data_IF_390641084615
#
_entry.id   IF_390641084615
#
_cell.length_a   1.000
_cell.length_b   1.000
_cell.length_c   1.000
_cell.angle_alpha   90.00
_cell.angle_beta   90.00
_cell.angle_gamma   90.00
#
_symmetry.space_group_name_H-M   'P 1'
#
loop_
_entity.id
_entity.type
_entity.pdbx_description
1 polymer ?
#
# COMPACT_ATOMS: atom_id res chain seq x y z
N UNK A 1 -35.54 -18.73 3.25
CA UNK A 1 -35.18 -20.32 3.94
C UNK A 1 -34.11 -20.78 4.04
N UNK A 2 -32.92 -21.25 4.83
CA UNK A 2 -32.04 -21.79 4.69
C UNK A 2 -31.50 -22.88 3.53
N UNK A 3 -30.40 -22.73 2.48
CA UNK A 3 -30.27 -23.45 1.87
C UNK A 3 -29.31 -24.79 2.33
N UNK A 4 -28.95 -25.88 1.89
CA UNK A 4 -28.33 -26.85 1.90
C UNK A 4 -27.07 -26.33 2.89
N UNK A 5 -26.78 -25.18 2.58
CA UNK A 5 -25.08 -24.90 3.44
C UNK A 5 -24.97 -23.93 4.34
N UNK A 6 -26.60 -23.42 4.77
CA UNK A 6 -27.14 -22.74 5.97
C UNK A 6 -26.78 -20.87 6.31
N UNK A 7 -26.72 -20.65 4.68
CA UNK A 7 -26.74 -19.30 4.33
C UNK A 7 -28.21 -18.65 4.73
N UNK A 8 -28.30 -17.53 5.00
CA UNK A 8 -29.08 -16.43 5.48
C UNK A 8 -28.93 -15.52 4.33
N UNK A 9 -30.37 -16.31 3.36
CA UNK A 9 -30.82 -15.45 2.26
C UNK A 9 -31.74 -14.73 2.34
N UNK A 10 -31.48 -13.58 1.78
CA UNK A 10 -32.33 -12.41 1.60
C UNK A 10 -33.20 -12.96 1.14
N UNK A 11 -34.86 -12.84 1.23
CA UNK A 11 -36.35 -13.45 0.29
C UNK A 11 -36.63 -12.00 -0.42
N UNK A 12 -35.98 -11.32 -0.44
CA UNK A 12 -36.24 -9.79 -1.48
C UNK A 12 -34.79 -9.40 -1.93
N UNK A 13 -34.58 -9.66 -2.87
CA UNK A 13 -33.55 -8.66 -3.39
C UNK A 13 -34.17 -7.22 -4.27
N UNK A 14 -34.34 -6.09 -3.54
CA UNK A 14 -34.73 -5.08 -3.85
C UNK A 14 -33.90 -4.38 -4.46
N UNK A 15 -32.75 -4.13 -6.11
CA UNK A 15 -31.71 -3.52 -6.86
C UNK A 15 -32.69 -1.99 -6.59
N UNK A 16 -31.79 -1.49 -5.81
CA UNK A 16 -31.89 0.23 -6.72
C UNK A 16 -31.12 0.62 -7.87
N UNK A 17 -32.08 0.23 -8.96
CA UNK A 17 -31.74 0.15 -10.41
C UNK A 17 -30.94 1.70 -10.71
N UNK A 18 -31.19 2.79 -10.32
CA UNK A 18 -31.32 4.41 -10.09
C UNK A 18 -30.04 4.13 -9.55
N UNK A 19 -29.04 3.94 -8.64
CA UNK A 19 -28.66 3.90 -8.26
C UNK A 19 -27.40 2.94 -8.63
N UNK A 20 -27.55 1.61 -9.26
CA UNK A 20 -26.55 0.78 -9.97
C UNK A 20 -26.28 1.49 -10.93
N UNK A 21 -27.05 2.25 -12.18
CA UNK A 21 -27.21 3.10 -13.35
C UNK A 21 -25.54 3.95 -12.92
N UNK A 22 -25.99 4.36 -11.96
CA UNK A 22 -25.12 5.77 -11.98
C UNK A 22 -23.75 5.22 -11.26
N UNK A 23 -23.78 4.47 -10.46
CA UNK A 23 -22.25 3.50 -10.20
C UNK A 23 -21.67 3.00 -11.32
N UNK A 24 -22.39 2.31 -12.28
CA UNK A 24 -21.51 1.88 -13.13
C UNK A 24 -20.93 2.95 -14.51
N UNK A 25 -21.93 3.87 -14.43
CA UNK A 25 -21.30 4.95 -15.48
C UNK A 25 -20.10 5.15 -14.92
N UNK A 26 -19.95 5.61 -13.30
CA UNK A 26 -18.76 5.77 -13.06
C UNK A 26 -17.17 5.36 -12.05
N UNK A 27 -17.63 3.37 -12.40
CA UNK A 27 -16.87 2.63 -12.55
C UNK A 27 -15.70 2.45 -12.96
N UNK A 28 -14.70 2.88 -12.56
CA UNK A 28 -13.31 3.00 -13.06
C UNK A 28 -13.19 1.09 -13.81
N UNK A 29 -12.47 0.77 -15.04
CA UNK A 29 -12.30 -0.82 -15.45
C UNK A 29 -11.71 -1.43 -14.37
N UNK A 30 -11.84 -2.34 -14.28
CA UNK A 30 -11.18 -3.68 -13.48
C UNK A 30 -10.16 -3.39 -13.48
N UNK A 31 -9.46 -3.08 -14.43
CA UNK A 31 -8.25 -3.23 -14.92
C UNK A 31 -7.09 -2.30 -13.51
N UNK A 32 -7.93 -1.12 -13.64
CA UNK A 32 -7.64 0.15 -12.41
C UNK A 32 -7.68 -0.26 -11.41
N UNK A 33 -8.97 -1.20 -11.09
CA UNK A 33 -9.07 -1.53 -9.61
C UNK A 33 -8.12 -2.57 -9.21
N UNK A 34 -7.59 -3.24 -9.98
CA UNK A 34 -6.10 -4.54 -10.11
C UNK A 34 -5.21 -3.89 -9.32
N UNK A 35 -4.71 -2.89 -10.39
CA UNK A 35 -3.91 -2.30 -10.03
C UNK A 35 -3.87 -1.86 -8.75
N UNK A 36 -4.78 -1.05 -7.97
CA UNK A 36 -5.08 0.00 -6.84
C UNK A 36 -5.22 -1.28 -5.81
N UNK A 37 -5.79 -2.42 -5.93
CA UNK A 37 -5.54 -3.65 -5.26
C UNK A 37 -4.15 -3.73 -4.72
N UNK A 38 -3.46 -4.45 -5.77
CA UNK A 38 -1.86 -4.52 -5.89
C UNK A 38 -1.08 -3.69 -5.50
N UNK A 39 -1.46 -2.29 -5.27
CA UNK A 39 -0.56 -1.34 -4.80
C UNK A 39 -1.02 -1.51 -3.32
N UNK A 40 -1.85 -1.48 -2.60
CA UNK A 40 -2.42 -1.89 -1.54
C UNK A 40 -1.75 -2.94 -0.54
N UNK A 41 -1.89 -4.09 -1.69
CA UNK A 41 -1.12 -5.18 -1.02
C UNK A 41 0.13 -5.35 -0.49
N UNK A 42 0.83 -4.20 -1.40
CA UNK A 42 2.21 -3.81 -0.62
C UNK A 42 2.33 -2.88 0.92
N UNK A 43 1.48 -2.02 1.08
CA UNK A 43 0.93 -1.55 1.93
C UNK A 43 0.78 -2.51 3.54
N UNK A 44 0.05 -3.53 3.06
CA UNK A 44 -0.37 -4.67 3.91
C UNK A 44 0.38 -5.24 4.53
N UNK A 45 1.89 -5.06 4.02
CA UNK A 45 3.28 -5.87 4.75
C UNK A 45 3.81 -4.78 5.69
N UNK A 46 3.76 -5.86 6.91
CA UNK A 46 4.22 -4.45 7.99
C UNK A 46 5.69 -4.51 8.00
N UNK A 47 6.71 -5.16 7.42
CA UNK A 47 8.05 -4.45 7.59
C UNK A 47 8.43 -3.70 6.59
N UNK A 48 7.83 -3.77 5.78
CA UNK A 48 7.51 -2.51 4.17
C UNK A 48 6.82 -1.04 4.97
N UNK A 49 5.88 -1.47 5.37
CA UNK A 49 5.24 0.15 6.33
C UNK A 49 6.17 0.49 7.08
N UNK A 50 7.06 -0.50 7.88
CA UNK A 50 8.37 -0.10 9.03
C UNK A 50 8.93 1.23 7.59
N UNK A 51 9.77 0.64 6.95
CA UNK A 51 10.57 0.95 6.04
C UNK A 51 9.93 2.38 5.35
N UNK A 52 8.65 1.95 5.07
CA UNK A 52 8.25 3.55 4.44
C UNK A 52 7.97 4.65 5.21
N UNK A 53 7.80 3.62 6.94
CA UNK A 53 7.76 5.11 7.45
C UNK A 53 8.92 5.61 8.11
N UNK A 54 10.15 5.14 8.01
CA UNK A 54 11.50 5.23 8.34
C UNK A 54 12.37 6.36 7.35
N UNK A 55 11.56 6.07 6.04
CA UNK A 55 11.68 7.16 4.68
C UNK A 55 11.09 8.45 4.53
N UNK A 56 9.24 8.47 5.72
CA UNK A 56 8.86 9.70 5.50
C UNK A 56 9.68 10.16 6.36
N UNK A 57 9.76 10.00 7.15
CA UNK A 57 10.41 10.95 8.38
C UNK A 57 11.99 11.94 7.54
N UNK A 58 13.00 10.57 6.85
CA UNK A 58 14.24 11.31 6.16
C UNK A 58 14.58 10.25 5.22
N UNK A 59 14.91 10.67 4.19
CA UNK A 59 15.85 9.72 3.38
C UNK A 59 17.03 9.10 4.17
N UNK A 60 17.24 7.51 3.50
CA UNK A 60 18.22 6.72 4.73
C UNK A 60 19.18 5.92 3.91
N UNK A 61 20.36 5.45 3.73
CA UNK A 61 20.85 4.70 3.33
C UNK A 61 20.84 3.19 3.85
N UNK A 62 21.04 1.79 3.39
CA UNK A 62 20.40 0.74 3.58
C UNK A 62 20.61 0.10 4.88
N UNK A 63 22.02 0.89 5.18
CA UNK A 63 22.91 0.72 6.61
C UNK A 63 21.78 1.03 7.75
N UNK A 64 21.80 2.59 7.89
CA UNK A 64 21.13 3.15 8.71
C UNK A 64 19.32 2.51 8.74
N UNK A 65 18.99 2.16 7.89
CA UNK A 65 17.67 1.45 8.43
C UNK A 65 17.81 0.12 8.69
N UNK A 66 18.78 -0.97 8.25
CA UNK A 66 18.87 -1.79 9.15
C UNK A 66 18.93 -2.03 10.03
N UNK A 67 19.83 -0.81 10.48
CA UNK A 67 19.86 -0.35 12.44
C UNK A 67 19.24 0.20 12.38
N UNK A 68 18.12 0.54 12.41
CA UNK A 68 17.50 1.28 12.95
C UNK A 68 16.25 -0.04 12.52
N UNK A 69 15.86 -0.89 12.05
CA UNK A 69 14.54 -1.61 11.93
C UNK A 69 15.02 -2.91 12.72
N UNK A 70 16.59 -3.27 13.34
CA UNK A 70 17.23 -4.17 13.86
C UNK A 70 17.03 -5.48 12.70
N UNK A 71 17.22 -5.18 11.77
CA UNK A 71 17.40 -6.14 10.60
C UNK A 71 18.51 -6.39 9.48
N UNK A 72 18.78 -7.57 8.76
CA UNK A 72 19.93 -7.32 8.15
C UNK A 72 19.88 -6.62 6.84
N UNK A 73 21.12 -6.11 6.37
CA UNK A 73 21.24 -5.27 4.86
C UNK A 73 20.49 -6.07 3.78
N UNK A 74 20.42 -6.84 4.03
CA UNK A 74 20.12 -8.17 2.64
C UNK A 74 18.84 -7.86 2.97
N UNK A 75 17.77 -8.20 4.23
CA UNK A 75 16.49 -8.22 3.82
C UNK A 75 16.21 -6.76 3.92
N UNK A 76 16.79 -5.84 4.27
CA UNK A 76 16.65 -4.38 3.85
C UNK A 76 16.28 -4.25 2.53
N UNK A 77 17.67 -4.29 1.54
CA UNK A 77 18.06 -4.55 0.42
C UNK A 77 17.37 -5.43 -0.38
N UNK A 78 16.62 -6.80 -0.15
CA UNK A 78 15.49 -7.14 -0.50
C UNK A 78 14.10 -6.60 -0.88
N UNK A 79 13.48 -5.99 0.37
CA UNK A 79 12.50 -4.82 0.76
C UNK A 79 12.55 -4.01 -0.33
N UNK A 80 13.76 -3.37 -0.25
CA UNK A 80 14.14 -1.55 -0.88
C UNK A 80 13.41 -1.60 -2.39
N UNK A 81 14.35 -3.42 -2.60
CA UNK A 81 14.04 -3.64 -4.27
C UNK A 81 12.51 -3.73 -4.39
N UNK A 82 11.89 -4.52 -3.97
CA UNK A 82 10.47 -4.92 -4.05
C UNK A 82 10.05 -3.56 -3.94
N UNK A 83 10.29 -2.38 -3.32
CA UNK A 83 9.10 -1.07 -2.94
C UNK A 83 9.70 0.08 -4.13
N UNK A 84 11.12 -0.37 -5.00
CA UNK A 84 11.31 0.42 -5.76
C UNK A 84 10.67 -0.31 -7.19
N UNK A 85 10.85 -1.60 -7.10
CA UNK A 85 9.53 -1.83 -8.15
C UNK A 85 8.30 -1.35 -8.51
N UNK A 86 7.79 -1.30 -7.13
CA UNK A 86 6.49 -0.64 -7.05
C UNK A 86 6.04 0.54 -6.98
N UNK A 87 7.69 1.34 -7.77
CA UNK A 87 7.44 2.91 -7.21
C UNK A 87 6.63 3.62 -6.31
N UNK A 88 7.14 2.87 -4.97
CA UNK A 88 6.91 3.93 -3.95
C UNK A 88 8.39 4.19 -3.43
N UNK A 89 9.35 3.57 -3.67
CA UNK A 89 10.83 4.10 -2.87
C UNK A 89 11.31 4.88 -4.48
N UNK A 90 12.43 5.73 -4.35
CA UNK A 90 13.59 6.31 -4.92
C UNK A 90 14.89 6.29 -4.50
N UNK A 91 15.85 6.53 -5.41
CA UNK A 91 16.99 6.40 -4.73
C UNK A 91 17.74 7.64 -5.07
N UNK A 92 19.15 7.94 -4.67
CA UNK A 92 19.96 8.50 -5.01
C UNK A 92 21.38 8.47 -4.90
N UNK A 93 22.79 8.83 -5.67
CA UNK A 93 23.68 8.47 -5.06
C UNK A 93 24.41 9.82 -4.75
N UNK A 94 25.32 9.17 -3.39
CA UNK A 94 26.30 10.48 -2.59
C UNK A 94 27.45 9.87 -2.56
N UNK A 95 28.44 10.19 -3.32
CA UNK A 95 29.77 9.37 -3.55
C UNK A 95 29.75 8.25 -3.63
N UNK A 96 29.63 7.08 -2.11
CA UNK A 96 29.61 5.44 -2.55
C UNK A 96 28.04 5.34 -1.54
N UNK A 97 27.74 5.76 -1.43
CA UNK A 97 26.51 5.34 -0.47
C UNK A 97 25.30 5.88 -1.36
N UNK A 98 24.11 4.86 -1.36
CA UNK A 98 23.05 4.75 -1.99
C UNK A 98 21.56 5.61 -0.84
N UNK A 99 21.07 6.24 -1.35
CA UNK A 99 19.98 7.17 -0.20
C UNK A 99 19.11 6.34 -0.46
N UNK A 100 17.69 6.58 0.03
CA UNK A 100 16.56 5.79 -0.62
C UNK A 100 15.60 7.02 0.11
N UNK A 101 14.49 7.58 -0.62
CA UNK A 101 13.71 8.18 -0.19
C UNK A 101 12.04 8.02 -0.59
N UNK A 102 10.95 8.07 0.01
CA UNK A 102 9.44 8.06 -0.65
C UNK A 102 9.38 8.33 -1.75
N UNK A 103 8.84 7.79 -3.11
CA UNK A 103 9.01 8.33 -4.28
C UNK A 103 8.20 9.65 -4.81
N UNK A 104 7.32 10.14 -4.10
CA UNK A 104 6.90 11.13 -4.60
C UNK A 104 5.20 11.56 -3.33
N UNK A 105 4.75 12.76 -3.43
CA UNK A 105 4.21 13.20 -2.34
C UNK A 105 2.63 12.67 -2.14
N UNK A 106 2.47 11.61 -3.76
CA UNK A 106 1.36 10.65 -3.55
C UNK A 106 1.26 9.75 -2.54
N UNK A 107 2.57 8.87 -2.43
CA UNK A 107 3.13 8.14 -1.24
C UNK A 107 3.21 8.33 0.01
N UNK A 108 3.31 9.75 0.32
CA UNK A 108 3.47 10.54 1.02
C UNK A 108 2.16 10.78 1.80
N UNK A 109 1.28 11.17 1.07
CA UNK A 109 0.12 11.14 1.75
C UNK A 109 -0.79 10.12 1.90
N UNK A 110 -1.49 9.28 1.39
CA UNK A 110 -1.40 7.55 1.59
C UNK A 110 -0.90 7.27 2.60
N UNK A 111 0.54 7.11 3.42
CA UNK A 111 0.82 6.72 4.59
C UNK A 111 0.30 7.86 5.52
N UNK A 112 0.32 8.88 5.50
CA UNK A 112 -0.28 9.89 6.35
C UNK A 112 -1.41 9.84 6.65
N UNK A 113 -2.61 9.93 5.79
CA UNK A 113 -4.01 9.65 5.94
C UNK A 113 -3.97 8.30 6.71
N UNK A 114 -3.40 6.83 6.47
CA UNK A 114 -3.15 5.99 7.11
C UNK A 114 -3.13 5.97 8.72
N UNK A 115 -1.97 6.74 9.07
CA UNK A 115 -1.85 7.29 10.30
C UNK A 115 -2.44 7.76 11.07
N UNK A 116 -3.01 9.28 10.20
CA UNK A 116 -3.90 9.67 10.85
C UNK A 116 -5.46 8.60 11.54
N UNK A 117 -6.07 8.24 10.29
CA UNK A 117 -7.17 7.51 10.77
C UNK A 117 -6.97 6.30 11.45
N UNK A 118 -5.87 5.61 11.95
CA UNK A 118 -5.54 4.85 13.06
C UNK A 118 -5.36 5.61 14.47
N UNK A 119 -5.18 6.69 14.46
CA UNK A 119 -5.43 7.79 15.56
C UNK A 119 -6.37 8.63 16.23
N UNK A 120 -7.29 8.34 15.40
CA UNK A 120 -8.95 8.57 15.55
C UNK A 120 -9.10 7.14 16.37
#
# INVERSE_FOLDING_TARGET
MTDSNGVERCDYSHVHQEIVDKVERTMPEDEILYDLAELFKIFGDSTRIKILYVLFESEMCVCDIAKLLGMTQSAISHQLRALKQSKLVKYRREGKTVFYSLADGHVRTILGQGMEHIAE
#
